data_IF_278459034796
#
_entry.id   IF_278459034796
#
_cell.length_a   1.000
_cell.length_b   1.000
_cell.length_c   1.000
_cell.angle_alpha   90.00
_cell.angle_beta   90.00
_cell.angle_gamma   90.00
#
_symmetry.space_group_name_H-M   'P 1'
#
loop_
_entity.id
_entity.type
_entity.pdbx_description
1 polymer ?
#
# COMPACT_ATOMS: atom_id res chain seq x y z
N UNK A 1 1.31 -27.31 21.13
CA UNK A 1 1.97 -27.79 19.89
C UNK A 1 0.91 -27.27 18.92
N UNK A 2 1.32 -26.07 17.95
CA UNK A 2 0.42 -26.11 16.53
C UNK A 2 0.34 -26.90 15.71
N UNK A 3 -1.08 -27.16 15.38
CA UNK A 3 -1.24 -28.24 14.25
C UNK A 3 -1.12 -28.31 12.76
N UNK A 4 -0.16 -27.00 13.12
CA UNK A 4 0.25 -26.38 11.43
C UNK A 4 1.00 -26.70 11.08
N UNK A 5 1.04 -27.71 9.86
CA UNK A 5 2.36 -28.01 8.77
C UNK A 5 3.44 -26.67 8.59
N UNK A 6 4.68 -26.89 8.78
CA UNK A 6 5.32 -26.30 8.07
C UNK A 6 5.46 -25.38 7.14
N UNK A 7 4.66 -26.28 5.93
CA UNK A 7 4.57 -25.48 4.84
C UNK A 7 3.88 -24.41 4.91
N UNK A 8 2.62 -24.70 5.26
CA UNK A 8 1.39 -23.69 5.62
C UNK A 8 2.40 -22.25 6.57
N UNK A 9 3.05 -22.57 7.04
CA UNK A 9 3.69 -21.75 8.07
C UNK A 9 4.87 -20.38 7.26
N UNK A 10 5.60 -21.28 5.88
CA UNK A 10 5.97 -20.85 5.12
C UNK A 10 5.56 -20.22 4.37
N UNK A 11 4.16 -20.61 3.26
CA UNK A 11 3.24 -19.87 2.67
C UNK A 11 2.72 -18.54 3.52
N UNK A 12 2.43 -18.43 4.58
CA UNK A 12 2.01 -17.65 5.28
C UNK A 12 3.22 -16.58 5.62
N UNK A 13 4.73 -16.49 5.43
CA UNK A 13 5.53 -15.70 6.04
C UNK A 13 5.82 -15.20 4.07
N UNK A 14 5.69 -16.09 3.32
CA UNK A 14 5.61 -15.66 1.84
C UNK A 14 4.17 -14.77 1.69
N UNK A 15 3.36 -14.95 1.62
CA UNK A 15 1.71 -13.85 2.11
C UNK A 15 2.54 -12.65 2.71
N UNK A 16 2.82 -12.48 3.42
CA UNK A 16 3.19 -11.28 4.95
C UNK A 16 3.75 -10.89 4.00
N UNK A 17 5.18 -11.22 3.21
CA UNK A 17 6.06 -10.74 2.55
C UNK A 17 5.48 -9.99 1.31
N UNK A 18 4.56 -10.41 0.65
CA UNK A 18 4.22 -10.03 -0.52
C UNK A 18 3.22 -8.61 -0.25
N UNK A 19 2.59 -8.56 0.92
CA UNK A 19 1.55 -7.63 1.65
C UNK A 19 2.69 -6.33 1.92
N UNK A 20 3.82 -6.66 2.96
CA UNK A 20 4.69 -5.63 2.90
C UNK A 20 5.46 -5.52 1.58
N UNK A 21 5.86 -5.19 0.76
CA UNK A 21 6.27 -5.41 -0.47
C UNK A 21 5.16 -4.12 -1.36
N UNK A 22 3.63 -4.73 -0.97
CA UNK A 22 2.61 -3.95 -2.04
C UNK A 22 2.49 -2.73 -0.99
N UNK A 23 2.76 -3.03 0.22
CA UNK A 23 2.52 -1.30 0.86
C UNK A 23 3.56 -0.47 0.59
N UNK A 24 4.58 -0.53 0.51
CA UNK A 24 5.89 -0.03 0.19
C UNK A 24 5.50 0.44 -1.18
N UNK A 25 5.32 -0.15 -2.28
CA UNK A 25 4.99 0.07 -3.67
C UNK A 25 3.93 0.96 -3.44
N UNK A 26 2.66 1.45 -2.74
CA UNK A 26 1.83 2.09 -2.51
C UNK A 26 1.89 3.11 -2.36
N UNK A 27 2.79 3.26 -1.00
CA UNK A 27 3.36 4.64 -0.42
C UNK A 27 4.07 5.07 -1.15
N UNK A 28 5.06 4.43 -1.76
CA UNK A 28 6.26 5.21 -2.94
C UNK A 28 5.50 5.53 -4.10
N UNK A 29 4.80 4.95 -4.82
CA UNK A 29 3.91 5.89 -5.60
C UNK A 29 2.76 6.63 -5.49
N UNK A 30 2.12 7.02 -3.65
CA UNK A 30 1.31 7.84 -3.39
C UNK A 30 2.31 9.34 -3.17
N UNK A 31 3.66 9.59 -3.22
CA UNK A 31 4.63 10.40 -2.98
C UNK A 31 5.47 10.48 -3.96
N UNK A 32 4.83 10.12 -4.91
CA UNK A 32 5.33 10.26 -6.60
C UNK A 32 4.61 10.57 -7.62
N UNK A 33 2.91 10.77 -7.35
CA UNK A 33 2.35 11.46 -8.10
C UNK A 33 2.43 12.39 -8.88
N UNK A 34 2.51 12.41 -10.40
CA UNK A 34 2.99 13.17 -11.02
C UNK A 34 2.33 14.87 -10.40
N UNK A 35 3.25 15.74 -10.02
CA UNK A 35 2.14 17.12 -9.84
C UNK A 35 3.11 18.01 -11.12
N UNK A 36 1.85 18.58 -11.89
CA UNK A 36 2.57 20.03 -12.88
C UNK A 36 2.09 21.40 -11.82
N UNK A 37 2.76 22.17 -11.94
CA UNK A 37 3.05 22.74 -11.22
C UNK A 37 1.99 24.07 -12.39
N UNK A 38 0.97 24.89 -11.89
CA UNK A 38 0.25 25.83 -12.74
C UNK A 38 1.49 26.45 -13.73
N UNK A 39 2.55 27.28 -13.77
CA UNK A 39 3.41 27.72 -14.62
C UNK A 39 3.97 26.89 -15.76
N UNK A 40 3.44 25.42 -16.11
CA UNK A 40 3.53 24.27 -17.01
C UNK A 40 2.14 24.11 -17.26
N UNK A 41 1.04 24.48 -16.84
CA UNK A 41 -0.51 24.04 -17.51
C UNK A 41 -0.80 25.08 -18.24
N UNK A 42 -1.05 24.76 -19.49
CA UNK A 42 -1.89 25.59 -20.64
C UNK A 42 -3.06 24.70 -20.48
N UNK A 43 -4.37 25.45 -20.23
CA UNK A 43 -5.58 25.49 -20.48
C UNK A 43 -6.51 25.74 -18.73
N UNK A 44 -7.78 25.87 -19.16
CA UNK A 44 -8.77 26.07 -18.18
C UNK A 44 -8.90 24.90 -16.80
N UNK A 45 -8.37 23.28 -17.17
CA UNK A 45 -8.61 22.82 -16.09
C UNK A 45 -7.59 22.48 -15.16
N UNK A 46 -6.63 23.27 -15.04
CA UNK A 46 -5.29 23.52 -13.83
C UNK A 46 -6.08 22.80 -12.38
N UNK A 47 -7.06 23.38 -12.14
CA UNK A 47 -7.71 22.85 -10.88
C UNK A 47 -8.47 21.86 -10.41
N UNK A 48 -8.84 21.16 -11.59
CA UNK A 48 -9.61 19.84 -11.93
C UNK A 48 -8.52 18.97 -11.71
N UNK A 49 -7.32 19.08 -12.48
CA UNK A 49 -6.01 18.54 -12.58
C UNK A 49 -5.50 18.29 -10.99
N UNK A 50 -5.13 19.13 -10.68
CA UNK A 50 -4.52 19.23 -8.99
C UNK A 50 -5.52 18.84 -7.90
N UNK A 51 -6.31 18.83 -7.87
CA UNK A 51 -7.50 18.18 -7.05
C UNK A 51 -7.90 16.81 -7.48
N UNK A 52 -7.64 15.80 -8.50
CA UNK A 52 -7.48 14.54 -9.24
C UNK A 52 -6.15 14.03 -8.84
N UNK A 53 -4.94 14.64 -9.15
CA UNK A 53 -3.45 14.16 -8.06
C UNK A 53 -3.64 14.04 -7.30
N UNK A 54 -4.41 14.90 -6.29
CA UNK A 54 -4.30 15.19 -4.29
C UNK A 54 -4.95 14.06 -4.54
N UNK A 55 -6.03 13.38 -4.80
CA UNK A 55 -7.49 12.40 -4.18
C UNK A 55 -6.56 11.31 -4.97
N UNK A 56 -5.52 11.20 -6.16
CA UNK A 56 -5.18 9.87 -6.40
C UNK A 56 -3.98 10.19 -5.03
N UNK A 57 -3.08 10.85 -4.76
CA UNK A 57 -1.92 10.53 -3.82
C UNK A 57 -2.55 10.45 -2.58
N UNK A 58 -3.87 10.73 -2.28
CA UNK A 58 -4.23 10.40 -0.68
C UNK A 58 -4.72 9.32 -1.08
N UNK A 59 -5.79 8.58 -2.19
CA UNK A 59 -6.33 7.03 -2.07
C UNK A 59 -4.78 6.28 -2.18
N UNK A 60 -4.03 6.40 -3.05
CA UNK A 60 -3.06 5.45 -2.52
C UNK A 60 -2.21 5.45 -1.48
N UNK A 61 -2.03 6.47 -0.49
CA UNK A 61 -1.13 6.53 0.54
C UNK A 61 -2.39 5.72 1.56
N UNK A 62 -3.58 5.79 1.45
CA UNK A 62 -4.92 5.01 2.40
C UNK A 62 -5.12 3.72 2.10
N UNK A 63 -4.44 3.03 0.90
CA UNK A 63 -4.68 1.87 0.15
C UNK A 63 -3.72 1.30 0.97
N UNK A 64 -2.05 2.20 1.18
CA UNK A 64 -1.04 1.21 1.67
C UNK A 64 -1.09 0.83 2.99
N UNK A 65 -1.79 1.70 3.76
CA UNK A 65 -1.92 2.15 5.50
C UNK A 65 -2.65 0.78 5.44
N UNK A 66 -4.23 0.64 5.00
CA UNK A 66 -5.47 -1.09 4.75
C UNK A 66 -3.87 -2.15 4.68
N UNK A 67 -3.53 -2.16 3.40
CA UNK A 67 -2.50 -3.17 3.41
C UNK A 67 -1.45 -3.33 4.50
N UNK A 68 -0.87 -2.49 5.19
CA UNK A 68 0.13 -2.41 6.75
C UNK A 68 -1.22 -3.02 7.89
N UNK A 69 -2.04 -2.38 8.15
CA UNK A 69 -3.28 -3.01 8.44
C UNK A 69 -3.39 -4.83 8.62
N UNK A 70 -3.74 -4.93 7.56
CA UNK A 70 -3.65 -6.83 6.74
C UNK A 70 -2.38 -7.29 7.31
N UNK A 71 -1.50 -6.73 6.70
CA UNK A 71 -0.08 -7.35 7.61
C UNK A 71 0.02 -7.43 8.62
N UNK A 72 0.07 -6.51 9.53
CA UNK A 72 -0.29 -6.63 10.85
C UNK A 72 -0.76 -7.63 11.44
N UNK A 73 -2.21 -7.71 11.01
CA UNK A 73 -2.94 -8.76 11.47
C UNK A 73 -2.70 -10.54 10.79
N UNK A 74 -1.66 -10.47 9.73
CA UNK A 74 -1.72 -11.56 9.29
C UNK A 74 -0.28 -12.42 9.68
N UNK A 75 0.81 -11.25 10.60
CA UNK A 75 1.91 -11.07 11.34
C UNK A 75 1.48 -11.74 12.64
N UNK A 76 0.28 -10.93 13.53
CA UNK A 76 -0.28 -11.49 14.24
C UNK A 76 -1.10 -12.98 14.33
N UNK A 77 -1.38 -13.80 13.64
CA UNK A 77 -1.69 -14.87 13.44
C UNK A 77 -0.33 -15.93 13.09
N UNK A 78 0.34 -15.23 12.81
CA UNK A 78 1.46 -16.24 12.55
C UNK A 78 2.38 -16.53 13.52
N UNK A 79 2.25 -15.47 14.63
CA UNK A 79 2.69 -15.57 16.04
C UNK A 79 2.01 -16.23 16.94
N UNK A 80 0.87 -16.92 16.58
CA UNK A 80 0.37 -17.64 17.41
C UNK A 80 0.38 -18.87 16.76
N UNK A 81 0.56 -18.98 15.94
CA UNK A 81 0.98 -20.11 15.16
C UNK A 81 2.61 -20.68 15.42
N UNK A 82 3.41 -19.93 15.94
CA UNK A 82 4.73 -20.28 15.81
C UNK A 82 5.06 -20.65 17.43
#
# INVERSE_FOLDING_TARGET
>A
MSDVPPIEIERLRGRVAELHAIAVELSARAARVPRVGPEAWRGPAYESYRAAVERLACGLGEAAHRVVEVERLAWAELQHVL
#
